data_IF_824685322510
#
_entry.id   IF_824685322510
#
_cell.length_a   1.000
_cell.length_b   1.000
_cell.length_c   1.000
_cell.angle_alpha   90.00
_cell.angle_beta   90.00
_cell.angle_gamma   90.00
#
_symmetry.space_group_name_H-M   'P 1'
#
loop_
_entity.id
_entity.type
_entity.pdbx_description
1 polymer ?
#
# COMPACT_ATOMS: atom_id res chain seq x y z
N UNK A 1 -6.15 -5.52 18.30
CA UNK A 1 -6.03 -4.77 16.76
C UNK A 1 -6.60 -6.07 16.15
N UNK A 2 -7.92 -5.22 15.19
CA UNK A 2 -8.83 -5.78 14.82
C UNK A 2 -7.90 -6.46 13.22
N UNK A 3 -7.55 -7.46 12.88
CA UNK A 3 -7.34 -7.94 11.70
C UNK A 3 -8.54 -7.75 10.74
N UNK A 4 -9.86 -7.67 11.35
CA UNK A 4 -10.84 -7.35 10.71
C UNK A 4 -11.04 -5.79 10.41
N UNK A 5 -10.18 -5.35 11.20
CA UNK A 5 -9.69 -3.60 10.14
C UNK A 5 -8.87 -3.65 8.92
N UNK A 6 -8.06 -4.52 8.94
CA UNK A 6 -6.97 -4.55 7.78
C UNK A 6 -7.14 -5.98 6.91
N UNK A 7 -8.22 -5.88 6.08
CA UNK A 7 -8.95 -6.77 5.63
C UNK A 7 -8.25 -6.86 4.19
N UNK A 8 -7.75 -8.61 3.33
CA UNK A 8 -6.63 -8.71 2.94
C UNK A 8 -6.64 -7.94 1.47
N UNK A 9 -7.77 -7.15 1.23
CA UNK A 9 -7.95 -6.35 0.17
C UNK A 9 -6.86 -5.29 0.46
N UNK A 10 -6.91 -4.91 1.71
CA UNK A 10 -5.88 -3.37 1.51
C UNK A 10 -4.55 -4.35 1.91
N UNK A 11 -4.00 -5.46 2.23
CA UNK A 11 -3.10 -5.76 2.30
C UNK A 11 -2.63 -6.17 0.97
N UNK A 12 -3.29 -6.46 -0.62
CA UNK A 12 -3.39 -6.50 -1.84
C UNK A 12 -3.00 -5.00 -2.27
N UNK A 13 -3.63 -4.24 -1.90
CA UNK A 13 -3.92 -2.53 -2.59
C UNK A 13 -2.13 -1.90 -2.00
N UNK A 14 -1.71 -2.49 -1.16
CA UNK A 14 -0.39 -1.75 -0.05
C UNK A 14 0.40 -2.61 -1.20
N UNK A 15 0.54 -3.89 -1.19
CA UNK A 15 1.61 -4.79 -1.72
C UNK A 15 1.86 -4.21 -3.38
N UNK A 16 0.76 -4.06 -3.93
CA UNK A 16 0.77 -3.65 -5.45
C UNK A 16 1.05 -2.39 -5.92
N UNK A 17 0.74 -1.43 -4.40
CA UNK A 17 1.54 0.14 -4.83
C UNK A 17 3.12 -0.13 -4.16
N UNK A 18 3.48 -0.93 -3.49
CA UNK A 18 4.67 -1.29 -3.34
C UNK A 18 5.21 -1.43 -4.34
N UNK A 19 5.07 -2.57 -4.71
CA UNK A 19 5.39 -3.45 -6.07
C UNK A 19 5.63 -2.30 -7.48
N UNK A 20 4.29 -2.44 -7.57
CA UNK A 20 4.03 -1.17 -8.84
C UNK A 20 4.60 0.33 -9.16
N UNK A 21 4.81 0.75 -7.20
CA UNK A 21 5.82 2.57 -7.41
C UNK A 21 4.82 3.68 -7.83
N UNK A 22 3.29 3.18 -8.20
CA UNK A 22 2.79 3.83 -8.76
C UNK A 22 1.14 3.26 -8.56
N UNK A 23 0.04 4.60 -8.60
CA UNK A 23 -1.43 3.47 -8.48
C UNK A 23 -2.28 3.77 -9.08
N UNK A 24 -1.84 4.06 -10.64
CA UNK A 24 -2.60 3.61 -11.87
C UNK A 24 -1.89 2.06 -12.24
N UNK A 25 -0.48 1.73 -11.97
CA UNK A 25 -0.12 0.89 -12.36
C UNK A 25 -1.00 -0.42 -11.35
N UNK A 26 -0.88 0.00 -10.37
CA UNK A 26 -1.66 -0.91 -8.97
C UNK A 26 -2.76 -1.22 -8.89
N UNK A 27 -3.78 -0.26 -9.73
CA UNK A 27 -4.82 -0.29 -9.98
C UNK A 27 -5.21 -1.24 -11.19
N UNK A 28 -4.29 -1.58 -12.53
CA UNK A 28 -4.18 -2.01 -13.26
C UNK A 28 -4.13 -3.54 -13.55
N UNK A 29 -3.34 -3.83 -11.67
CA UNK A 29 -2.89 -4.83 -11.85
C UNK A 29 -3.92 -5.80 -10.70
N UNK A 30 -4.67 -5.11 -10.20
CA UNK A 30 -5.86 -5.73 -8.93
C UNK A 30 -7.05 -5.35 -9.75
N UNK A 31 -6.92 -4.40 -11.47
CA UNK A 31 -8.25 -4.91 -12.24
C UNK A 31 -9.61 -3.63 -11.26
N UNK A 32 -8.69 -2.54 -10.57
CA UNK A 32 -9.70 -1.75 -9.93
C UNK A 32 -9.43 -0.64 -10.38
N UNK A 33 -9.93 0.39 -10.29
CA UNK A 33 -9.98 2.33 -10.80
C UNK A 33 -8.87 3.10 -9.57
N UNK A 34 -8.65 3.66 -10.22
CA UNK A 34 -7.73 4.48 -9.53
C UNK A 34 -8.55 5.55 -8.11
N UNK A 35 -9.73 5.72 -8.63
CA UNK A 35 -10.09 5.99 -6.74
C UNK A 35 -10.15 4.92 -5.83
N UNK A 36 -10.73 3.77 -6.76
CA UNK A 36 -10.91 2.59 -5.28
C UNK A 36 -9.14 1.77 -4.79
N UNK A 37 -8.38 2.51 -5.32
CA UNK A 37 -6.85 1.89 -5.15
C UNK A 37 -6.45 3.12 -3.77
N UNK A 38 -6.73 4.38 -4.53
CA UNK A 38 -6.61 5.48 -3.52
C UNK A 38 -7.40 5.41 -2.54
N UNK A 39 -8.46 4.81 -2.47
CA UNK A 39 -9.18 5.23 -1.26
C UNK A 39 -9.04 4.28 -0.22
N UNK A 40 -8.71 2.66 -0.76
CA UNK A 40 -8.11 1.78 0.11
C UNK A 40 -6.54 2.07 0.91
N UNK A 41 -6.22 2.98 0.14
CA UNK A 41 -4.67 3.73 0.70
C UNK A 41 -5.03 4.11 1.73
N UNK A 42 -5.88 5.17 1.73
CA UNK A 42 -6.38 6.18 2.38
C UNK A 42 -7.09 5.05 3.84
N UNK A 43 -7.72 4.40 4.02
CA UNK A 43 -8.33 3.53 4.54
C UNK A 43 -6.59 3.07 5.50
N UNK A 44 -5.65 2.47 4.77
CA UNK A 44 -4.74 2.06 5.36
C UNK A 44 -4.03 3.09 6.33
N UNK A 45 -4.03 4.06 5.61
CA UNK A 45 -3.32 4.78 6.43
C UNK A 45 -3.96 5.69 7.65
N UNK A 46 -4.86 5.59 7.44
CA UNK A 46 -5.51 5.55 8.91
C UNK A 46 -5.88 4.51 9.74
N UNK A 47 -5.91 3.14 9.13
CA UNK A 47 -5.55 2.40 10.03
C UNK A 47 -4.05 2.19 10.83
N UNK A 48 -3.12 2.63 10.35
CA UNK A 48 -1.76 1.88 10.66
C UNK A 48 -1.31 3.51 11.44
N UNK A 49 -2.09 4.80 11.23
CA UNK A 49 -1.69 6.25 11.75
C UNK A 49 0.16 6.27 10.70
N UNK A 50 -0.19 6.09 9.74
CA UNK A 50 1.14 6.58 9.36
C UNK A 50 1.03 6.64 7.55
N UNK A 51 1.40 7.57 6.72
CA UNK A 51 1.09 7.52 5.62
C UNK A 51 1.95 6.45 4.57
N UNK A 52 2.29 5.79 4.90
CA UNK A 52 2.50 4.77 4.14
C UNK A 52 3.19 4.68 2.86
N UNK A 53 3.05 6.00 1.90
CA UNK A 53 3.47 5.90 0.85
C UNK A 53 3.33 7.78 0.70
N UNK A 54 4.43 8.25 -0.22
CA UNK A 54 4.38 9.78 -0.87
C UNK A 54 4.65 9.88 -2.00
N UNK A 55 3.70 10.78 -2.14
CA UNK A 55 4.45 11.08 -4.00
C UNK A 55 5.48 11.66 -4.06
N UNK A 56 6.88 11.20 -5.05
CA UNK A 56 7.65 11.68 -5.13
C UNK A 56 8.24 11.90 -6.98
N UNK A 57 8.23 12.80 -7.24
CA UNK A 57 8.20 12.80 -9.26
C UNK A 57 6.74 11.92 -9.07
N UNK A 58 6.92 10.82 -10.20
CA UNK A 58 5.73 10.33 -10.54
C UNK A 58 5.19 9.07 -10.06
N UNK A 59 6.27 9.21 -9.01
CA UNK A 59 5.84 7.31 -8.31
C UNK A 59 5.66 7.38 -6.99
N UNK A 60 4.83 6.32 -6.39
CA UNK A 60 4.85 6.59 -4.73
C UNK A 60 5.99 5.82 -3.98
N UNK A 61 6.64 6.74 -3.09
CA UNK A 61 7.56 5.69 -2.22
C UNK A 61 7.33 5.10 -0.88
N UNK A 62 7.57 4.39 -0.48
CA UNK A 62 6.99 3.93 0.79
C UNK A 62 7.94 4.31 1.42
N UNK A 63 7.48 4.98 2.89
CA UNK A 63 7.89 5.45 3.98
C UNK A 63 8.72 4.19 4.76
N UNK A 64 9.71 4.92 6.06
CA UNK A 64 9.96 3.68 6.83
C UNK A 64 9.35 2.75 6.56
N UNK A 65 7.85 2.84 8.30
CA UNK A 65 7.29 2.20 8.26
C UNK A 65 6.92 1.58 7.49
N UNK A 66 6.22 1.92 5.90
CA UNK A 66 5.64 1.13 4.68
C UNK A 66 6.82 -0.10 4.69
N UNK A 67 8.00 0.40 4.53
CA UNK A 67 9.20 -0.48 4.53
C UNK A 67 9.12 -1.51 5.07
N UNK A 68 8.79 -1.34 6.61
CA UNK A 68 9.48 -2.18 7.68
C UNK A 68 7.95 -3.26 7.46
N UNK A 69 7.08 -2.80 6.84
CA UNK A 69 5.96 -3.82 7.12
C UNK A 69 5.95 -4.82 5.65
N UNK A 70 6.42 -4.16 4.87
CA UNK A 70 6.45 -5.08 3.44
C UNK A 70 7.66 -6.03 3.90
N UNK A 71 8.74 -5.64 4.20
CA UNK A 71 10.09 -6.38 4.10
C UNK A 71 10.20 -7.38 5.53
N UNK A 72 9.64 -7.45 5.84
CA UNK A 72 10.03 -8.47 6.99
C UNK A 72 10.20 -9.78 6.88
N UNK A 73 10.10 -10.19 5.23
CA UNK A 73 10.06 -11.47 5.04
C UNK A 73 11.33 -11.28 4.16
N UNK A 74 11.16 -10.01 3.20
CA UNK A 74 12.41 -9.74 2.57
C UNK A 74 13.47 -9.66 2.76
N UNK A 75 13.86 -9.40 4.33
CA UNK A 75 14.79 -9.09 4.74
C UNK A 75 15.48 -10.37 5.30
N UNK A 76 14.81 -11.16 5.61
CA UNK A 76 15.67 -12.33 5.73
C UNK A 76 16.06 -13.10 5.17
N UNK A 77 16.98 -12.66 4.99
CA UNK A 77 17.52 -13.61 4.12
C UNK A 77 18.34 -14.27 4.71
#
# INVERSE_FOLDING_TARGET
>A
MNLSRLDLNLLLVFTSIYNEKTITKAAEKLNLSQSAVSNALNRLRYTLDDDLFFRSSDMMKPTKRAEDLALPNSKCP
#
